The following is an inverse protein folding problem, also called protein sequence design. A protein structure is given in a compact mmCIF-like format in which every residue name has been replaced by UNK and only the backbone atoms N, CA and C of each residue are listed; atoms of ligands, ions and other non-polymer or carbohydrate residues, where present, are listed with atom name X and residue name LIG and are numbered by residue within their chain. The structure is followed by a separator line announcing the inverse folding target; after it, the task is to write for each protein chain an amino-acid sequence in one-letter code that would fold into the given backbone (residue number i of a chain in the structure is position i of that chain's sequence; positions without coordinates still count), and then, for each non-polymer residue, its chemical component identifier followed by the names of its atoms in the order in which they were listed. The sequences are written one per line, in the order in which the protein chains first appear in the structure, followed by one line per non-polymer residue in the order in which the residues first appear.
data_IF_072441568413
#
_entry.id   IF_072441568413
#
_cell.length_a   1.000
_cell.length_b   1.000
_cell.length_c   1.000
_cell.angle_alpha   90.00
_cell.angle_beta   90.00
_cell.angle_gamma   90.00
#
_symmetry.space_group_name_H-M   'P 1'
#
loop_
_entity.id
_entity.type
_entity.pdbx_description
1 polymer ?
#
# COMPACT_ATOMS: atom_id res chain seq x y z
N UNK A 1 -1.91 2.43 -10.02
CA UNK A 1 -2.47 1.81 -8.61
C UNK A 1 -2.71 3.11 -7.61
N UNK A 2 -3.60 4.18 -7.27
CA UNK A 2 -3.45 4.75 -6.17
C UNK A 2 -3.44 4.10 -4.35
N UNK A 3 -2.88 4.20 -3.75
CA UNK A 3 -3.07 3.80 -2.41
C UNK A 3 -4.21 3.03 -2.00
N UNK A 4 -5.12 4.11 -2.54
CA UNK A 4 -6.67 3.68 -2.07
C UNK A 4 -7.16 2.38 -2.56
N UNK A 5 -6.46 1.76 -4.11
CA UNK A 5 -7.42 1.04 -4.79
C UNK A 5 -5.96 -0.08 -4.06
N UNK A 6 -4.99 0.12 -3.70
CA UNK A 6 -4.68 -1.43 -3.28
C UNK A 6 -4.92 -1.47 -2.17
N UNK A 7 -5.39 -0.69 -1.24
CA UNK A 7 -5.76 -0.96 0.20
C UNK A 7 -7.46 -1.79 0.04
N UNK A 8 -8.11 -1.42 -1.01
CA UNK A 8 -9.25 -2.10 -1.33
C UNK A 8 -9.41 -3.47 -1.79
N UNK A 9 -8.51 -3.73 -2.84
CA UNK A 9 -8.27 -4.93 -3.07
C UNK A 9 -7.20 -5.90 -2.20
N UNK A 10 -6.67 -5.27 -1.55
CA UNK A 10 -6.27 -5.84 0.29
C UNK A 10 -7.42 -6.06 0.93
N UNK A 11 -8.59 -5.80 0.72
CA UNK A 11 -9.79 -6.09 1.40
C UNK A 11 -9.60 -5.02 2.82
N UNK A 12 -9.07 -3.57 2.64
CA UNK A 12 -9.38 -2.78 3.13
C UNK A 12 -10.01 -1.35 3.05
N UNK A 13 -10.74 -0.94 3.89
CA UNK A 13 -11.75 0.03 4.09
C UNK A 13 -10.77 1.45 3.33
N UNK A 14 -10.11 1.48 3.63
CA UNK A 14 -9.06 2.69 3.35
C UNK A 14 -7.51 3.01 3.45
N UNK A 15 -6.93 3.38 3.09
CA UNK A 15 -5.33 3.97 3.18
C UNK A 15 -4.96 3.20 4.42
N UNK A 16 -5.24 4.17 5.14
CA UNK A 16 -4.68 4.39 6.92
C UNK A 16 -4.87 3.09 7.51
N UNK A 17 -5.84 2.42 7.17
CA UNK A 17 -6.19 1.08 8.00
C UNK A 17 -4.71 0.26 7.49
N UNK A 18 -4.80 0.50 5.32
CA UNK A 18 -3.61 -0.78 5.16
C UNK A 18 -2.29 -0.38 5.52
N UNK A 19 -1.59 0.98 5.15
CA UNK A 19 -0.40 1.18 5.83
C UNK A 19 0.22 0.47 7.15
N UNK A 20 -0.60 0.75 8.49
CA UNK A 20 -0.14 0.67 9.33
C UNK A 20 0.12 -1.17 9.69
N UNK A 21 -0.77 -2.01 9.18
CA UNK A 21 0.22 -3.93 8.85
C UNK A 21 0.44 -3.95 7.53
N UNK A 22 0.94 -3.22 6.95
CA UNK A 22 1.28 -3.12 5.60
C UNK A 22 3.16 -2.95 6.21
N UNK A 23 3.32 -1.90 6.54
CA UNK A 23 5.15 -1.26 7.51
C UNK A 23 5.22 -2.33 8.40
N UNK A 24 4.48 -3.01 8.99
CA UNK A 24 4.77 -3.94 10.00
C UNK A 24 4.68 -5.31 9.29
N UNK A 25 4.31 -6.03 7.89
CA UNK A 25 4.75 -7.27 7.35
C UNK A 25 5.94 -7.06 6.70
N UNK A 26 6.08 -5.53 5.86
CA UNK A 26 7.09 -5.57 4.58
C UNK A 26 8.38 -4.61 4.89
N UNK A 27 8.16 -4.11 6.26
CA UNK A 27 8.77 -2.52 7.05
C UNK A 27 9.15 -1.20 6.40
N UNK A 28 8.54 -1.58 5.35
CA UNK A 28 8.31 -0.05 4.28
C UNK A 28 7.05 0.19 3.99
N UNK A 29 6.82 1.78 4.00
CA UNK A 29 5.12 2.48 3.68
C UNK A 29 5.32 1.73 2.29
N UNK A 30 3.91 1.82 1.40
CA UNK A 30 3.21 1.02 0.56
C UNK A 30 3.73 2.27 -0.66
N UNK A 31 3.21 3.70 -0.33
CA UNK A 31 4.03 4.64 -0.98
C UNK A 31 5.74 4.45 -1.27
N UNK A 32 6.45 3.51 -0.84
CA UNK A 32 7.75 3.91 -1.40
C UNK A 32 7.89 2.90 -2.12
N UNK A 33 6.89 1.67 -2.62
CA UNK A 33 6.87 0.90 -3.32
C UNK A 33 6.43 0.96 -4.93
N UNK A 34 5.09 1.79 -4.28
CA UNK A 34 4.04 2.33 -5.61
C UNK A 34 5.27 3.07 -6.43
N UNK A 35 6.08 3.99 -6.41
CA UNK A 35 6.68 4.35 -6.96
C UNK A 35 7.78 3.68 -7.41
N UNK A 36 8.20 2.49 -7.26
CA UNK A 36 9.27 1.90 -8.31
C UNK A 36 8.44 0.77 -9.08
N UNK A 37 7.12 0.95 -8.91
CA UNK A 37 6.31 -0.55 -9.90
C UNK A 37 5.79 0.35 -10.98
N UNK A 38 5.76 1.74 -11.16
CA UNK A 38 5.04 2.15 -12.07
C UNK A 38 6.66 2.73 -13.42
N UNK A 39 7.52 2.59 -12.94
CA UNK A 39 8.46 2.51 -14.07
C UNK A 39 9.18 1.01 -14.69
N UNK A 40 8.40 -0.04 -14.82
CA UNK A 40 8.53 -1.11 -15.78
C UNK A 40 7.70 -1.53 -16.18
#
# INVERSE_FOLDING_TARGET
LSLSEAAHHAGFSDASHFTRPFRKTFGLAPSQIADRLTLM
#
